data_IF_499708514302
#
_entry.id   IF_499708514302
#
_cell.length_a   1.000
_cell.length_b   1.000
_cell.length_c   1.000
_cell.angle_alpha   90.00
_cell.angle_beta   90.00
_cell.angle_gamma   90.00
#
_symmetry.space_group_name_H-M   'P 1'
#
loop_
_entity.id
_entity.type
_entity.pdbx_description
1 polymer ?
#
# COMPACT_ATOMS: atom_id res chain seq x y z
N UNK A 1 18.74 -18.49 -4.38
CA UNK A 1 17.02 -18.73 -4.77
C UNK A 1 16.74 -17.36 -4.33
N UNK A 2 15.26 -16.92 -5.17
CA UNK A 2 15.48 -14.96 -5.01
C UNK A 2 14.57 -15.35 -3.96
N UNK A 3 14.20 -15.25 -2.87
CA UNK A 3 13.37 -15.39 -1.40
C UNK A 3 11.41 -14.97 -2.48
N UNK A 4 11.05 -15.84 -2.24
CA UNK A 4 9.52 -15.23 -2.57
C UNK A 4 9.04 -14.03 -1.86
N UNK A 5 8.87 -13.18 -2.29
CA UNK A 5 8.26 -11.82 -1.88
C UNK A 5 6.86 -11.78 -1.51
N UNK A 6 6.55 -12.37 -0.37
CA UNK A 6 4.88 -12.37 -0.48
C UNK A 6 4.60 -11.34 -0.09
N UNK A 7 3.41 -10.95 -1.46
CA UNK A 7 2.89 -9.52 -1.73
C UNK A 7 2.22 -9.50 -0.41
N UNK A 8 1.83 -8.40 0.03
CA UNK A 8 0.78 -7.75 1.04
C UNK A 8 -0.43 -8.34 0.91
N UNK A 9 -1.22 -8.28 -0.02
CA UNK A 9 -2.45 -9.07 -0.16
C UNK A 9 -2.66 -10.73 -0.41
N UNK A 10 -1.45 -11.28 -0.32
CA UNK A 10 -1.68 -12.83 0.34
C UNK A 10 -1.66 -13.43 1.19
N UNK A 11 -1.58 -12.39 2.55
CA UNK A 11 -1.90 -12.39 3.91
C UNK A 11 -3.25 -12.89 4.55
N UNK A 12 -3.49 -13.84 3.51
CA UNK A 12 -4.71 -14.24 4.48
C UNK A 12 -5.60 -15.85 3.03
N UNK A 13 -4.08 -16.07 2.89
CA UNK A 13 -4.88 -17.45 1.67
C UNK A 13 -4.81 -18.53 2.28
N UNK A 14 -4.13 -18.66 3.82
CA UNK A 14 -3.72 -19.77 4.89
C UNK A 14 -4.68 -19.95 6.21
N UNK A 15 -5.80 -19.33 6.32
CA UNK A 15 -6.87 -19.52 7.64
C UNK A 15 -7.80 -19.68 7.33
N UNK A 16 -9.08 -20.05 7.25
CA UNK A 16 -10.44 -20.23 7.56
C UNK A 16 -11.16 -20.43 6.27
N UNK A 17 -11.97 -21.46 5.98
CA UNK A 17 -12.62 -21.87 4.62
C UNK A 17 -12.06 -21.36 3.66
N UNK A 18 -10.98 -21.97 2.56
CA UNK A 18 -11.04 -21.81 1.28
C UNK A 18 -12.32 -21.75 0.41
N UNK A 19 -12.95 -20.32 0.48
CA UNK A 19 -14.24 -20.10 -0.27
C UNK A 19 -13.08 -20.41 -1.70
N UNK A 20 -13.97 -21.21 -2.62
CA UNK A 20 -13.05 -21.40 -4.13
C UNK A 20 -13.50 -19.92 -4.54
N UNK A 21 -12.44 -19.55 -4.97
CA UNK A 21 -12.33 -17.87 -5.72
C UNK A 21 -12.66 -18.10 -6.82
N UNK A 22 -13.80 -17.59 -7.36
CA UNK A 22 -14.17 -17.46 -8.51
C UNK A 22 -13.36 -16.96 -9.78
N UNK A 23 -13.49 -17.44 -11.07
CA UNK A 23 -12.73 -17.62 -12.24
C UNK A 23 -12.24 -15.76 -12.12
N UNK A 24 -13.41 -15.09 -12.33
CA UNK A 24 -13.10 -13.63 -12.01
C UNK A 24 -12.38 -13.36 -11.25
N UNK A 25 -12.54 -13.63 -9.79
CA UNK A 25 -11.90 -13.32 -8.40
C UNK A 25 -10.17 -13.80 -8.57
N UNK A 26 -9.54 -15.12 -9.24
CA UNK A 26 -8.46 -15.27 -10.09
C UNK A 26 -8.03 -14.38 -10.78
N UNK A 27 -8.95 -14.08 -12.26
CA UNK A 27 -8.58 -13.10 -12.89
C UNK A 27 -8.48 -11.63 -12.96
N UNK A 28 -8.65 -11.49 -11.69
CA UNK A 28 -8.49 -10.28 -11.11
C UNK A 28 -7.36 -9.96 -10.08
N UNK A 29 -7.14 -10.90 -9.20
CA UNK A 29 -5.81 -11.56 -8.65
C UNK A 29 -4.62 -11.26 -9.14
N UNK A 30 -4.68 -11.90 -10.86
CA UNK A 30 -3.70 -12.17 -11.82
C UNK A 30 -3.45 -10.90 -12.12
N UNK A 31 -4.27 -9.81 -12.25
CA UNK A 31 -4.13 -8.54 -12.88
C UNK A 31 -3.07 -7.77 -11.65
N UNK A 32 -3.96 -7.80 -10.75
CA UNK A 32 -3.04 -7.16 -9.60
C UNK A 32 -1.54 -7.50 -9.61
N UNK A 33 -1.75 -8.50 -9.38
CA UNK A 33 -0.05 -9.19 -9.49
C UNK A 33 0.74 -8.80 -10.35
N UNK A 34 -0.15 -8.80 -11.97
CA UNK A 34 0.66 -7.95 -12.73
C UNK A 34 1.07 -6.59 -12.60
N UNK A 35 0.27 -5.40 -12.26
CA UNK A 35 0.16 -4.56 -12.12
C UNK A 35 1.37 -4.11 -11.21
N UNK A 36 1.72 -4.54 -10.07
CA UNK A 36 2.64 -4.52 -9.25
C UNK A 36 3.83 -4.82 -9.12
N UNK A 37 3.53 -5.90 -10.28
CA UNK A 37 5.53 -6.28 -10.93
C UNK A 37 5.80 -5.56 -11.76
N UNK A 38 4.97 -4.96 -12.15
CA UNK A 38 5.42 -3.83 -13.65
C UNK A 38 5.80 -2.40 -12.51
N UNK A 39 4.84 -1.97 -11.84
CA UNK A 39 5.71 -1.35 -10.75
C UNK A 39 6.54 -1.23 -9.97
N UNK A 40 7.49 -2.59 -9.83
CA UNK A 40 8.93 -2.88 -9.44
C UNK A 40 9.95 -1.90 -10.49
N UNK A 41 9.83 -1.51 -11.80
CA UNK A 41 10.31 -1.17 -12.58
C UNK A 41 11.53 0.09 -11.69
N UNK A 42 12.52 0.19 -11.56
CA UNK A 42 13.36 1.27 -11.39
C UNK A 42 13.31 2.92 -11.68
N UNK A 43 12.74 2.44 -13.33
CA UNK A 43 12.42 3.86 -13.45
C UNK A 43 11.03 4.38 -13.11
N UNK A 44 9.98 3.41 -12.60
CA UNK A 44 8.76 4.04 -11.88
C UNK A 44 8.71 4.34 -10.78
N UNK A 45 9.57 3.75 -9.71
CA UNK A 45 10.35 3.79 -8.34
C UNK A 45 10.67 5.10 -8.47
N UNK A 46 11.66 5.61 -9.44
CA UNK A 46 12.39 7.05 -9.67
C UNK A 46 11.05 8.13 -10.02
N UNK A 47 10.44 7.70 -10.70
CA UNK A 47 9.39 9.05 -11.09
C UNK A 47 8.53 9.40 -10.08
N UNK A 48 8.38 8.01 -9.18
CA UNK A 48 7.30 7.90 -8.16
C UNK A 48 7.80 8.42 -6.94
N UNK A 49 8.81 8.49 -6.74
CA UNK A 49 10.41 9.03 -5.98
C UNK A 49 10.09 10.74 -5.93
N UNK A 50 10.27 11.25 -6.89
CA UNK A 50 10.25 12.54 -7.66
C UNK A 50 8.62 13.00 -7.98
N UNK A 51 7.74 12.64 -8.26
CA UNK A 51 6.84 13.30 -8.10
C UNK A 51 5.80 13.42 -7.05
N UNK A 52 5.85 11.75 -6.35
CA UNK A 52 5.21 12.07 -5.04
C UNK A 52 5.55 11.71 -3.83
N UNK A 53 7.04 11.71 -3.99
CA UNK A 53 7.64 12.10 -2.69
C UNK A 53 7.54 10.85 -2.18
N UNK A 54 7.09 9.68 -2.46
CA UNK A 54 6.32 8.51 -1.46
C UNK A 54 7.74 7.36 -2.07
N UNK A 55 8.15 6.34 -1.53
CA UNK A 55 9.34 5.26 -1.62
C UNK A 55 8.21 3.80 -1.91
N UNK A 56 7.11 4.06 -2.05
CA UNK A 56 6.24 3.01 -2.57
C UNK A 56 6.04 3.05 -3.74
N UNK A 57 5.54 2.27 -4.70
CA UNK A 57 4.82 2.14 -6.12
C UNK A 57 3.95 1.03 -5.99
N UNK A 58 2.96 1.56 -6.89
CA UNK A 58 1.78 0.95 -6.88
C UNK A 58 0.42 1.07 -6.24
N UNK A 59 -0.68 0.98 -6.65
CA UNK A 59 -2.00 1.89 -5.56
C UNK A 59 -2.34 2.23 -4.28
N UNK A 60 -1.20 2.87 -4.02
CA UNK A 60 -0.85 4.42 -2.74
C UNK A 60 -0.61 4.85 -3.77
N UNK A 61 -1.42 6.25 -3.92
CA UNK A 61 -1.80 7.77 -4.45
C UNK A 61 -1.09 8.80 -3.61
N UNK A 62 -1.05 8.89 -2.35
CA UNK A 62 -0.96 9.81 -1.63
C UNK A 62 0.28 10.41 -1.91
N UNK A 63 0.71 11.52 -1.77
CA UNK A 63 1.50 11.99 -1.76
C UNK A 63 2.64 12.66 -0.43
N UNK A 64 3.79 12.71 -0.70
CA UNK A 64 4.35 13.08 0.58
C UNK A 64 3.78 14.06 1.20
N UNK A 65 2.95 15.51 0.40
CA UNK A 65 2.94 16.52 0.83
C UNK A 65 1.26 16.65 1.15
N UNK A 66 0.46 15.64 0.57
CA UNK A 66 -0.68 15.13 0.99
C UNK A 66 -1.21 14.62 2.70
N UNK A 67 0.22 13.70 2.79
CA UNK A 67 0.26 13.32 4.27
C UNK A 67 0.31 14.31 4.91
N UNK A 68 1.49 15.03 4.98
CA UNK A 68 2.05 16.33 5.57
C UNK A 68 0.95 17.40 5.93
N UNK A 69 -0.31 17.65 5.17
CA UNK A 69 -1.69 18.30 5.11
C UNK A 69 -2.23 17.63 5.83
N UNK A 70 -2.44 16.34 5.42
CA UNK A 70 -3.64 15.43 6.22
C UNK A 70 -3.39 15.50 8.15
N UNK A 71 -1.76 15.44 8.14
CA UNK A 71 -1.20 15.40 9.65
C UNK A 71 -1.81 16.81 10.60
N UNK A 72 -1.52 17.92 9.52
CA UNK A 72 -1.94 19.09 10.06
C UNK A 72 -3.26 19.31 10.29
N UNK A 73 -4.21 18.88 9.24
CA UNK A 73 -5.79 18.77 9.65
C UNK A 73 -6.27 17.80 10.55
N UNK A 74 -5.61 16.71 10.87
CA UNK A 74 -6.24 15.87 11.75
C UNK A 74 -5.76 15.97 13.52
N UNK A 75 -4.82 16.73 13.32
CA UNK A 75 -4.14 17.54 14.63
C UNK A 75 -4.27 16.54 15.58
N UNK A 76 -4.10 15.15 15.32
CA UNK A 76 -3.78 13.73 15.74
C UNK A 76 -2.69 13.95 17.05
N UNK A 77 -3.03 13.39 18.21
CA UNK A 77 -1.64 13.17 19.33
C UNK A 77 -2.14 11.92 19.79
N UNK A 78 -1.06 11.62 20.25
CA UNK A 78 -0.55 10.01 21.30
C UNK A 78 -2.15 9.53 21.59
N UNK A 79 -3.01 10.61 22.33
CA UNK A 79 -4.41 9.83 22.66
C UNK A 79 -5.28 9.39 21.56
N UNK A 80 -4.83 9.73 20.59
CA UNK A 80 -5.93 9.68 19.40
C UNK A 80 -5.84 8.19 18.52
N UNK A 81 -6.99 7.47 18.59
CA UNK A 81 -6.80 6.13 17.56
C UNK A 81 -7.08 7.16 15.79
N UNK A 82 -6.51 6.61 14.73
CA UNK A 82 -7.20 6.91 13.66
C UNK A 82 -7.17 5.24 12.73
N UNK A 83 -8.12 5.46 11.85
CA UNK A 83 -8.52 4.37 10.94
C UNK A 83 -8.28 5.07 9.74
N UNK A 84 -6.61 4.33 8.87
CA UNK A 84 -6.76 4.74 7.43
C UNK A 84 -7.62 3.70 6.90
N UNK A 85 -8.81 4.33 5.86
CA UNK A 85 -9.47 2.82 4.47
C UNK A 85 -8.79 3.10 3.73
N UNK A 86 -8.11 1.93 3.03
CA UNK A 86 -7.90 2.15 1.65
C UNK A 86 -6.24 2.10 1.68
N UNK A 87 -5.37 2.47 2.99
CA UNK A 87 -3.83 3.07 2.74
C UNK A 87 -3.44 2.08 1.45
N UNK A 88 -3.38 1.45 1.01
CA UNK A 88 -2.94 0.46 -0.25
C UNK A 88 -1.68 -0.05 0.52
N UNK A 89 -0.53 0.78 -0.06
CA UNK A 89 0.69 -0.11 0.74
C UNK A 89 0.97 0.22 1.99
N UNK A 90 0.38 1.40 2.82
CA UNK A 90 0.57 1.73 3.87
C UNK A 90 1.22 3.15 4.33
N UNK A 91 2.02 3.32 3.07
CA UNK A 91 2.59 4.77 3.26
C UNK A 91 2.81 5.84 4.25
N UNK A 92 1.27 6.66 4.11
CA UNK A 92 0.85 7.58 4.60
C UNK A 92 1.00 7.53 6.28
N UNK A 93 0.51 5.83 7.01
CA UNK A 93 0.78 5.55 8.21
C UNK A 93 2.06 5.64 8.78
N UNK A 94 2.92 5.69 7.93
CA UNK A 94 4.44 5.21 8.35
C UNK A 94 5.01 7.09 8.84
N UNK A 95 4.32 7.95 7.89
CA UNK A 95 4.48 9.33 8.73
C UNK A 95 3.79 10.25 9.88
N UNK A 96 2.25 8.85 10.25
CA UNK A 96 1.72 9.12 11.01
C UNK A 96 2.21 8.70 12.69
N UNK A 97 2.89 8.41 12.44
CA UNK A 97 3.56 7.20 13.62
C UNK A 97 4.85 8.24 14.26
N UNK A 98 5.12 9.71 14.26
CA UNK A 98 5.91 10.49 14.09
C UNK A 98 5.60 11.07 14.85
N UNK A 99 4.10 11.71 14.90
CA UNK A 99 3.36 12.53 15.05
C UNK A 99 2.16 12.25 16.94
N UNK A 100 2.11 10.56 16.81
CA UNK A 100 1.85 9.59 18.09
C UNK A 100 2.88 9.16 18.85
#
# INVERSE_FOLDING_TARGET
MPSAVVLPWQCNQTGGLATMRTAEEQAQTARLDADYEAARNPIVQAVTNDVCGCGYVGISWTTRDESDQMLDFLALSAADRLLDVGAGAGWPGLFFTNVT
#
